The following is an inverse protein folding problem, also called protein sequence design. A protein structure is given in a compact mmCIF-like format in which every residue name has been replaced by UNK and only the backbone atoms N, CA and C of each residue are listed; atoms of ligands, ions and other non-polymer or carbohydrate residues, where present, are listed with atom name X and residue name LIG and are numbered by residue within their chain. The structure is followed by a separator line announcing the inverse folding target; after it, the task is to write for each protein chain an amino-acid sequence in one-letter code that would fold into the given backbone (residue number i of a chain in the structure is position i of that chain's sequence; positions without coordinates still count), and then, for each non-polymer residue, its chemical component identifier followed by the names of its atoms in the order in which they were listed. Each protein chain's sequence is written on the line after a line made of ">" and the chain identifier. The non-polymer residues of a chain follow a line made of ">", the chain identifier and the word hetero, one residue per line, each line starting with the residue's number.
data_IF_370561649233
#
_entry.id   IF_370561649233
#
_cell.length_a   1.000
_cell.length_b   1.000
_cell.length_c   1.000
_cell.angle_alpha   90.00
_cell.angle_beta   90.00
_cell.angle_gamma   90.00
#
_symmetry.space_group_name_H-M   'P 1'
#
loop_
_entity.id
_entity.type
_entity.pdbx_description
1 polymer ?
#
# COMPACT_ATOMS: atom_id res chain seq x y z
N UNK A 1 -22.15 11.77 5.91
CA UNK A 1 -21.76 11.65 4.51
C UNK A 1 -20.93 10.52 4.82
N UNK A 2 -21.35 9.00 3.77
CA UNK A 2 -20.87 7.72 4.18
C UNK A 2 -19.04 8.29 3.68
N UNK A 3 -18.29 7.54 4.49
CA UNK A 3 -16.53 7.71 4.08
C UNK A 3 -16.15 6.42 3.45
N UNK A 4 -17.43 5.46 2.96
CA UNK A 4 -17.18 4.25 2.75
C UNK A 4 -16.41 4.66 1.12
N UNK A 5 -15.88 3.92 0.37
CA UNK A 5 -15.73 4.09 -0.99
C UNK A 5 -17.14 3.55 -1.61
N UNK A 6 -17.28 3.90 -2.64
CA UNK A 6 -18.40 3.55 -4.15
C UNK A 6 -18.01 1.91 -4.35
N UNK A 7 -16.54 2.31 -4.85
CA UNK A 7 -15.63 0.78 -5.47
C UNK A 7 -14.35 0.68 -5.46
N UNK A 8 -14.30 -0.63 -4.80
CA UNK A 8 -12.09 -0.98 -4.21
C UNK A 8 -11.92 -1.81 -5.39
N UNK A 9 -10.76 -1.16 -6.29
CA UNK A 9 -9.86 -1.86 -7.18
C UNK A 9 -8.73 -2.65 -6.46
N UNK A 10 -8.93 -3.70 -6.26
CA UNK A 10 -7.67 -4.78 -6.45
C UNK A 10 -6.85 -5.11 -7.10
N UNK A 11 -5.65 -4.76 -7.03
CA UNK A 11 -4.81 -5.09 -8.33
C UNK A 11 -3.47 -6.16 -7.43
N UNK A 12 -3.92 -7.22 -8.43
CA UNK A 12 -2.54 -8.47 -8.10
C UNK A 12 -1.80 -8.87 -9.25
N UNK A 13 -0.36 -9.38 -8.78
CA UNK A 13 0.07 -9.66 -10.25
C UNK A 13 1.29 -9.50 -9.83
N UNK A 14 2.29 -11.06 -10.68
CA UNK A 14 3.57 -11.04 -10.03
C UNK A 14 4.76 -10.12 -10.11
N UNK A 15 5.91 -9.79 -9.89
CA UNK A 15 6.89 -9.00 -10.45
C UNK A 15 7.61 -8.79 -11.58
N UNK A 16 7.48 -7.41 -12.02
CA UNK A 16 7.40 -7.28 -13.41
C UNK A 16 6.24 -7.91 -14.46
N UNK A 17 5.41 -7.53 -13.80
CA UNK A 17 4.09 -7.74 -14.70
C UNK A 17 3.17 -6.58 -15.48
N UNK A 18 3.66 -5.43 -15.14
CA UNK A 18 3.10 -4.22 -15.19
C UNK A 18 1.86 -3.96 -14.37
N UNK A 19 1.49 -3.95 -13.06
CA UNK A 19 0.81 -3.77 -12.40
C UNK A 19 0.53 -2.54 -11.96
N UNK A 20 2.01 -2.27 -11.66
CA UNK A 20 2.27 -0.63 -10.96
C UNK A 20 1.87 0.19 -12.26
N UNK A 21 2.31 -0.38 -13.50
CA UNK A 21 2.14 0.68 -14.67
C UNK A 21 0.81 1.27 -15.02
N UNK A 22 -0.27 -0.08 -14.99
CA UNK A 22 -1.88 -0.17 -14.99
C UNK A 22 -2.17 0.80 -14.29
N UNK A 23 -2.29 0.50 -12.34
CA UNK A 23 -2.63 1.57 -11.71
C UNK A 23 -2.21 2.71 -11.43
N UNK A 24 -1.08 3.15 -12.15
CA UNK A 24 -0.61 4.81 -12.54
C UNK A 24 -1.19 5.18 -13.65
N UNK A 25 -1.46 4.74 -14.66
CA UNK A 25 -2.44 5.09 -15.69
C UNK A 25 -3.80 4.92 -15.13
N UNK A 26 -4.19 4.01 -14.48
CA UNK A 26 -6.05 4.51 -14.11
C UNK A 26 -5.99 5.42 -13.23
N UNK A 27 -5.10 5.75 -12.18
CA UNK A 27 -5.03 6.30 -11.22
C UNK A 27 -4.84 7.78 -11.56
N UNK A 28 -3.42 8.31 -12.67
CA UNK A 28 -4.03 9.25 -13.65
C UNK A 28 -5.02 10.07 -14.51
N UNK A 29 -6.00 8.49 -14.84
CA UNK A 29 -7.17 9.04 -15.59
C UNK A 29 -8.42 9.58 -14.62
N UNK A 30 -8.49 9.40 -13.44
CA UNK A 30 -9.26 9.32 -12.14
C UNK A 30 -8.70 10.73 -11.23
N UNK A 31 -7.73 10.55 -11.48
CA UNK A 31 -7.15 12.07 -10.70
C UNK A 31 -7.37 11.58 -8.99
N UNK A 32 -6.29 12.19 -8.30
CA UNK A 32 -6.55 12.41 -6.90
C UNK A 32 -7.43 13.51 -6.51
N UNK A 33 -8.62 14.14 -7.04
CA UNK A 33 -9.84 14.26 -6.83
C UNK A 33 -10.59 13.11 -6.20
N UNK A 34 -10.83 11.93 -6.90
CA UNK A 34 -12.02 11.22 -6.44
C UNK A 34 -11.03 9.60 -6.40
N UNK A 35 -10.10 9.39 -6.35
CA UNK A 35 -9.54 8.47 -5.85
C UNK A 35 -8.69 8.23 -5.02
N UNK A 36 -7.66 7.54 -4.59
CA UNK A 36 -6.87 6.85 -3.74
C UNK A 36 -6.19 5.67 -4.34
N UNK A 37 -4.29 5.86 -4.56
CA UNK A 37 -4.10 4.99 -4.80
C UNK A 37 -3.08 4.44 -3.36
N UNK A 38 -3.60 3.15 -2.89
CA UNK A 38 -3.66 2.62 -1.46
C UNK A 38 -2.05 1.34 -2.36
N UNK A 39 -0.73 1.58 -1.84
CA UNK A 39 0.19 0.52 -1.40
C UNK A 39 0.03 -0.07 -0.37
N UNK A 40 0.02 -1.29 -0.04
CA UNK A 40 0.07 -1.73 1.32
C UNK A 40 1.36 -2.88 1.30
N UNK A 41 2.39 -2.86 0.61
CA UNK A 41 3.75 -2.87 0.79
C UNK A 41 4.42 -1.72 1.20
N UNK A 42 3.60 -0.30 1.45
CA UNK A 42 4.33 0.65 2.34
C UNK A 42 4.08 0.63 3.54
N UNK A 43 3.08 0.33 4.01
CA UNK A 43 2.89 0.11 5.62
C UNK A 43 4.11 -1.08 6.02
N UNK A 44 4.05 -2.28 5.28
CA UNK A 44 4.58 -3.31 5.67
C UNK A 44 6.09 -2.95 5.86
N UNK A 45 6.39 -1.96 4.97
CA UNK A 45 7.87 -1.89 4.81
C UNK A 45 8.32 -0.70 5.48
N UNK A 46 7.00 0.07 6.29
CA UNK A 46 7.67 1.53 7.51
C UNK A 46 7.82 0.54 9.09
N UNK A 47 6.98 -0.62 8.97
CA UNK A 47 6.41 -1.23 10.32
C UNK A 47 7.49 -2.09 10.25
N UNK A 48 8.30 -2.79 9.35
CA UNK A 48 9.32 -3.77 9.49
C UNK A 48 10.56 -2.83 9.65
N UNK A 49 11.23 -1.77 8.71
CA UNK A 49 11.88 -1.35 9.43
C UNK A 49 11.81 -0.62 10.50
N UNK A 50 10.92 0.16 10.93
CA UNK A 50 10.73 0.05 12.51
C UNK A 50 11.26 -1.40 13.90
N UNK A 51 10.55 -2.02 13.65
CA UNK A 51 10.65 -3.19 14.50
C UNK A 51 12.46 -3.59 14.03
N UNK A 52 12.54 -3.78 12.67
CA UNK A 52 14.33 -4.06 12.43
C UNK A 52 15.54 -2.50 12.72
N UNK A 53 14.91 -1.80 12.93
CA UNK A 53 15.96 -0.32 13.49
C UNK A 53 16.64 0.03 12.30
N UNK A 54 16.23 0.68 11.18
CA UNK A 54 16.37 -0.13 9.44
C UNK A 54 15.86 1.72 9.15
N UNK A 55 16.53 2.22 8.08
CA UNK A 55 16.05 3.53 7.61
C UNK A 55 15.22 3.20 6.48
N UNK A 56 13.48 3.47 7.08
CA UNK A 56 12.61 3.93 6.10
C UNK A 56 13.04 3.96 4.35
N UNK A 57 13.58 5.55 4.31
CA UNK A 57 14.02 5.66 3.14
C UNK A 57 14.50 4.54 2.08
N UNK A 58 15.54 4.55 3.02
CA UNK A 58 16.49 2.69 1.93
C UNK A 58 15.42 2.24 1.68
N UNK A 59 14.87 1.60 2.62
CA UNK A 59 13.46 0.34 2.45
C UNK A 59 12.19 0.82 1.01
N UNK A 60 12.33 2.31 0.80
CA UNK A 60 11.28 2.67 -0.40
C UNK A 60 11.99 2.75 -1.52
N UNK A 61 13.40 2.67 -1.58
CA UNK A 61 14.38 2.62 -2.96
C UNK A 61 13.92 1.35 -3.80
N UNK A 62 14.40 1.51 -4.49
CA UNK A 62 14.79 -0.12 -5.62
C UNK A 62 16.01 -0.13 -5.29
N UNK A 63 16.29 -0.05 -4.43
CA UNK A 63 18.36 -0.33 -4.24
C UNK A 63 18.68 -2.03 -4.01
N UNK A 64 19.31 -2.87 -4.45
CA UNK A 64 19.61 -3.82 -4.03
C UNK A 64 19.69 -4.25 -2.70
N UNK A 65 20.24 -3.02 -1.64
CA UNK A 65 19.77 -3.45 0.04
C UNK A 65 18.08 -3.75 0.32
N UNK A 66 16.73 -3.50 -0.77
CA UNK A 66 15.95 -3.65 -0.35
C UNK A 66 15.77 -5.14 -0.63
N UNK A 67 16.34 -5.64 -1.82
CA UNK A 67 16.08 -7.01 -2.28
C UNK A 67 16.51 -8.01 -1.41
N UNK A 68 17.82 -7.88 -0.20
CA UNK A 68 18.00 -8.17 0.97
C UNK A 68 17.54 -8.75 1.86
N UNK A 69 16.39 -7.93 2.05
CA UNK A 69 15.66 -8.20 3.06
C UNK A 69 14.19 -8.52 2.85
N UNK A 70 13.84 -8.96 1.41
CA UNK A 70 12.55 -9.04 0.76
C UNK A 70 11.93 -10.40 1.59
N UNK A 71 12.62 -11.60 1.59
CA UNK A 71 12.33 -12.68 1.84
C UNK A 71 11.76 -12.80 3.36
N UNK A 72 12.58 -12.24 3.94
CA UNK A 72 12.72 -11.92 5.67
C UNK A 72 11.02 -11.11 6.30
N UNK A 73 11.20 -9.87 5.52
CA UNK A 73 9.89 -8.89 5.15
C UNK A 73 8.95 -9.61 4.97
N UNK A 74 8.92 -10.84 3.61
CA UNK A 74 7.70 -11.68 3.68
C UNK A 74 7.02 -12.55 4.56
N UNK A 75 8.30 -13.11 5.41
CA UNK A 75 8.13 -14.39 6.29
C UNK A 75 7.48 -12.94 7.27
N UNK A 76 8.52 -12.46 7.76
CA UNK A 76 7.92 -11.31 9.28
C UNK A 76 6.40 -10.80 9.18
N UNK A 77 6.12 -10.19 7.53
CA UNK A 77 4.60 -9.81 7.51
C UNK A 77 3.48 -11.25 7.70
N UNK A 78 3.96 -11.73 6.46
CA UNK A 78 3.24 -13.34 7.26
C UNK A 78 2.95 -13.60 8.69
N UNK A 79 3.83 -13.57 9.64
CA UNK A 79 3.55 -14.10 10.81
C UNK A 79 2.78 -12.71 11.52
N UNK A 80 2.63 -11.63 11.16
CA UNK A 80 1.81 -10.77 11.79
C UNK A 80 0.33 -10.90 11.24
N UNK A 81 0.16 -11.25 9.50
CA UNK A 81 -1.12 -11.51 8.93
C UNK A 81 -2.02 -12.92 9.27
N UNK A 82 -0.88 -13.33 9.91
CA UNK A 82 -1.56 -14.91 10.51
C UNK A 82 -2.04 -14.82 11.86
N UNK A 83 -2.12 -13.57 12.90
CA UNK A 83 -2.38 -13.11 13.87
C UNK A 83 -3.87 -12.31 13.47
N UNK A 84 -3.73 -11.11 12.60
CA UNK A 84 -4.36 -10.47 12.17
C UNK A 84 -3.87 -9.96 10.85
N UNK A 85 -4.88 -10.39 10.05
CA UNK A 85 -5.41 -10.06 8.80
C UNK A 85 -5.38 -9.01 8.07
N UNK A 86 -6.16 -8.12 8.95
CA UNK A 86 -6.15 -6.60 8.28
C UNK A 86 -5.53 -5.72 8.95
N UNK A 87 -4.19 -6.42 9.67
CA UNK A 87 -3.60 -5.15 10.10
C UNK A 87 -3.37 -4.27 9.05
N UNK A 88 -2.37 -4.53 8.22
CA UNK A 88 -1.56 -3.63 6.83
C UNK A 88 -3.00 -3.11 6.19
N UNK A 89 -3.97 -3.69 5.81
CA UNK A 89 -4.74 -2.89 5.25
C UNK A 89 -5.40 -1.36 6.34
N UNK A 90 -5.26 -2.04 7.40
CA UNK A 90 -6.00 -0.88 7.79
C UNK A 90 -4.99 0.11 8.31
N UNK A 91 -3.88 -0.34 8.29
CA UNK A 91 -2.28 0.41 8.60
C UNK A 91 -2.14 1.66 7.18
N UNK A 92 -2.63 0.78 5.92
CA UNK A 92 -2.86 1.54 4.69
C UNK A 92 -3.53 2.71 4.04
N UNK A 93 -4.93 2.34 4.67
CA UNK A 93 -6.27 2.96 4.98
C UNK A 93 -5.77 4.33 5.44
N UNK A 94 -4.71 4.90 7.03
CA UNK A 94 -4.92 5.30 7.63
C UNK A 94 -3.34 6.19 7.16
N UNK A 95 -2.40 5.22 6.34
CA UNK A 95 -1.36 6.33 5.74
C UNK A 95 -1.54 6.66 4.69
N UNK A 96 -2.77 6.83 3.79
CA UNK A 96 -2.99 7.29 2.44
C UNK A 96 -4.29 8.13 2.66
N UNK A 97 -4.77 8.12 3.83
CA UNK A 97 -5.46 9.03 4.65
C UNK A 97 -6.93 9.03 3.69
N UNK A 98 -7.32 7.34 3.68
CA UNK A 98 -8.32 6.99 2.31
C UNK A 98 -9.62 6.64 2.85
N UNK A 99 -9.33 6.91 4.38
CA UNK A 99 -10.42 7.08 5.11
C UNK A 99 -11.28 8.56 4.90
N UNK A 100 -10.30 9.50 4.95
CA UNK A 100 -11.06 10.88 5.31
C UNK A 100 -11.25 11.80 3.48
N UNK A 101 -11.10 10.49 2.29
CA UNK A 101 -11.29 11.31 1.63
C UNK A 101 -12.90 11.48 0.66
N UNK A 102 -13.40 12.74 0.62
CA UNK A 102 -14.65 12.93 0.57
C UNK A 102 -14.89 12.39 -1.45
N UNK A 103 -15.55 11.89 -1.95
CA UNK A 103 -16.08 12.42 -2.93
C UNK A 103 -16.68 13.73 -3.35
N UNK A 104 -16.02 14.88 -3.59
CA UNK A 104 -16.75 15.72 -4.60
C UNK A 104 -17.43 15.89 -5.80
N UNK A 105 -19.05 15.82 -5.95
CA UNK A 105 -19.35 15.57 -7.29
C UNK A 105 -20.30 14.20 -7.01
N UNK A 106 -20.69 13.64 -6.06
CA UNK A 106 -21.56 12.48 -6.20
C UNK A 106 -22.66 13.09 -6.03
N UNK A 107 -23.45 14.20 -6.85
CA UNK A 107 -25.04 14.15 -6.59
C UNK A 107 -25.21 13.25 -7.93
#
# INVERSE_FOLDING_TARGET
>A
METNPLVVLLFSGKRKSGKDTVTDIIFGRLGNEIAVNIKISAPIKLHFAKTKNLQYDEMMSDSTYKEKYRLEMIQWSDNIRSKDFGFFCRAAVDMFHADKKTCMGCE
#
